data_IF_927541807604
#
_entry.id   IF_927541807604
#
_cell.length_a   1.000
_cell.length_b   1.000
_cell.length_c   1.000
_cell.angle_alpha   90.00
_cell.angle_beta   90.00
_cell.angle_gamma   90.00
#
_symmetry.space_group_name_H-M   'P 1'
#
loop_
_entity.id
_entity.type
_entity.pdbx_description
1 polymer ?
#
# COMPACT_ATOMS: atom_id res chain seq x y z
N UNK A 1 -16.65 15.96 1.69
CA UNK A 1 -15.81 15.25 1.93
C UNK A 1 -14.70 15.18 1.24
N UNK A 2 -13.58 15.32 1.59
CA UNK A 2 -12.57 15.49 0.15
C UNK A 2 -12.52 13.91 -0.42
N UNK A 3 -12.49 13.99 -1.70
CA UNK A 3 -12.09 12.82 -2.60
C UNK A 3 -11.41 12.69 -3.42
N UNK A 4 -10.53 11.44 -3.52
CA UNK A 4 -9.93 11.49 -4.72
C UNK A 4 -10.33 10.86 -6.17
N UNK A 5 -9.85 11.60 -7.15
CA UNK A 5 -9.84 11.79 -8.73
C UNK A 5 -8.71 11.32 -9.40
N UNK A 6 -8.93 10.68 -10.64
CA UNK A 6 -7.36 10.47 -11.38
C UNK A 6 -6.71 9.68 -10.79
N UNK A 7 -6.42 9.02 -10.28
CA UNK A 7 -5.74 8.70 -9.73
C UNK A 7 -4.86 7.52 -10.70
N UNK A 8 -3.70 7.52 -11.09
CA UNK A 8 -2.56 6.86 -11.74
C UNK A 8 -1.57 6.31 -10.94
N UNK A 9 -1.33 5.36 -11.22
CA UNK A 9 0.28 4.52 -11.06
C UNK A 9 1.64 5.45 -11.64
N UNK A 10 2.13 5.44 -11.28
CA UNK A 10 3.78 6.39 -12.21
C UNK A 10 4.35 4.58 -12.02
N UNK A 11 5.45 4.43 -13.43
CA UNK A 11 6.24 3.40 -13.21
C UNK A 11 7.01 3.93 -14.93
N UNK A 12 8.30 2.73 -14.80
CA UNK A 12 8.87 3.01 -15.83
C UNK A 12 8.51 1.98 -16.93
N UNK A 13 7.28 1.22 -17.07
CA UNK A 13 7.39 0.22 -18.01
C UNK A 13 7.06 0.49 -19.10
N UNK A 14 6.00 1.93 -19.29
CA UNK A 14 5.33 1.92 -20.15
C UNK A 14 3.92 1.40 -20.55
N UNK A 15 4.12 0.93 -22.37
CA UNK A 15 3.15 0.05 -22.51
C UNK A 15 3.20 -1.45 -22.26
N UNK A 16 4.21 -1.84 -21.19
CA UNK A 16 4.03 -3.24 -21.25
C UNK A 16 3.12 -3.66 -20.31
N UNK A 17 2.76 -4.66 -20.88
CA UNK A 17 1.45 -5.70 -20.02
C UNK A 17 1.84 -6.26 -18.95
N UNK A 18 1.60 -5.82 -17.63
CA UNK A 18 2.07 -6.42 -16.23
C UNK A 18 0.97 -7.57 -16.10
N UNK A 19 0.09 -7.85 -16.92
CA UNK A 19 -0.99 -8.99 -16.34
C UNK A 19 -0.27 -9.82 -17.17
N UNK A 20 0.06 -10.06 -18.47
CA UNK A 20 0.21 -11.10 -19.55
C UNK A 20 1.81 -11.51 -18.95
N UNK A 21 3.10 -10.08 -18.38
CA UNK A 21 3.85 -10.29 -18.03
C UNK A 21 4.57 -11.37 -18.73
N UNK A 22 5.03 -10.77 -20.04
CA UNK A 22 5.54 -11.96 -21.16
C UNK A 22 6.74 -11.87 -20.80
N UNK A 23 7.54 -11.14 -20.32
CA UNK A 23 8.87 -11.08 -19.83
C UNK A 23 9.57 -11.83 -18.81
N UNK A 24 8.21 -12.59 -18.17
CA UNK A 24 8.91 -12.71 -17.03
C UNK A 24 9.65 -11.93 -15.55
N UNK A 25 9.13 -10.36 -15.73
CA UNK A 25 9.44 -9.93 -14.50
C UNK A 25 9.43 -10.15 -13.00
N UNK A 26 9.94 -10.19 -12.12
CA UNK A 26 9.94 -10.28 -10.82
C UNK A 26 8.66 -9.00 -10.61
N UNK A 27 8.04 -9.65 -9.32
CA UNK A 27 7.04 -8.80 -9.24
C UNK A 27 7.77 -7.01 -8.92
N UNK A 28 8.70 -7.19 -7.81
CA UNK A 28 9.51 -5.51 -7.78
C UNK A 28 9.47 -4.98 -8.44
N UNK A 29 10.62 -5.39 -9.75
CA UNK A 29 10.07 -5.10 -11.13
C UNK A 29 8.74 -4.01 -11.83
N UNK A 30 7.83 -4.86 -11.53
CA UNK A 30 6.20 -4.18 -12.02
C UNK A 30 5.89 -3.67 -11.15
N UNK A 31 6.03 -3.09 -9.61
CA UNK A 31 5.34 -2.22 -8.84
C UNK A 31 6.15 -0.66 -9.69
N UNK A 32 5.00 0.12 -9.27
CA UNK A 32 5.27 1.57 -9.81
C UNK A 32 6.83 2.22 -8.63
N UNK A 33 6.75 3.24 -9.32
CA UNK A 33 7.95 4.28 -8.60
C UNK A 33 7.00 5.17 -7.91
N UNK A 34 5.85 5.67 -8.24
CA UNK A 34 5.42 6.95 -7.27
C UNK A 34 3.23 6.53 -7.70
N UNK A 35 2.60 7.81 -7.27
CA UNK A 35 1.18 7.47 -7.46
C UNK A 35 0.64 8.74 -7.77
N UNK A 36 0.24 9.35 -8.55
CA UNK A 36 -0.45 10.95 -8.29
C UNK A 36 -2.38 10.47 -8.51
N UNK A 37 -2.49 11.27 -8.12
CA UNK A 37 -4.38 11.77 -8.45
C UNK A 37 -4.95 13.08 -7.70
N UNK A 38 -6.08 13.69 -7.98
CA UNK A 38 -6.70 14.84 -8.21
C UNK A 38 -7.36 15.17 -6.74
N UNK A 39 -7.10 15.93 -6.04
CA UNK A 39 -8.22 16.30 -4.61
C UNK A 39 -8.67 17.68 -4.51
N UNK A 40 -9.47 18.20 -4.68
CA UNK A 40 -9.86 19.73 -4.51
C UNK A 40 -8.92 20.65 -5.73
N UNK A 41 -9.46 20.15 -6.52
CA UNK A 41 -8.34 20.95 -8.18
C UNK A 41 -7.62 20.80 -8.56
N UNK A 42 -6.58 20.69 -7.27
CA UNK A 42 -4.91 20.36 -6.91
C UNK A 42 -4.25 18.53 -7.08
N UNK A 43 -3.22 18.64 -8.10
CA UNK A 43 -2.72 17.32 -7.99
C UNK A 43 -1.67 17.03 -6.94
N UNK A 44 -2.04 16.12 -6.15
CA UNK A 44 -0.98 15.49 -5.54
C UNK A 44 -0.20 14.34 -6.04
N UNK A 45 1.36 14.17 -5.50
CA UNK A 45 1.82 12.82 -5.83
C UNK A 45 2.65 12.27 -4.68
N UNK A 46 3.07 10.78 -4.67
CA UNK A 46 3.66 10.49 -3.75
C UNK A 46 5.17 9.88 -4.77
N UNK A 47 6.12 9.57 -4.77
CA UNK A 47 7.25 9.00 -5.47
C UNK A 47 8.05 8.17 -4.11
N UNK A 48 8.52 7.24 -4.65
CA UNK A 48 9.79 6.45 -3.82
C UNK A 48 10.98 5.65 -4.81
N UNK A 49 11.72 5.96 -4.33
CA UNK A 49 13.25 5.06 -5.23
C UNK A 49 13.05 4.29 -5.22
N UNK A 50 12.81 3.39 -4.32
CA UNK A 50 12.31 1.96 -3.70
C UNK A 50 10.91 1.31 -4.21
N UNK A 51 10.38 1.57 -5.19
CA UNK A 51 8.89 1.32 -5.70
C UNK A 51 8.17 1.78 -4.15
N UNK A 52 6.77 1.93 -4.78
CA UNK A 52 5.74 1.33 -3.53
C UNK A 52 4.60 0.61 -4.19
N UNK A 53 3.82 0.18 -3.22
CA UNK A 53 2.33 -0.43 -3.39
C UNK A 53 1.50 0.61 -2.82
N UNK A 54 0.41 1.71 -3.77
CA UNK A 54 -0.87 1.87 -3.11
C UNK A 54 -1.78 1.41 -3.74
N UNK A 55 -2.90 1.52 -2.62
CA UNK A 55 -4.09 1.11 -3.00
C UNK A 55 -5.13 2.13 -2.76
N UNK A 56 -5.83 2.39 -3.72
CA UNK A 56 -7.52 3.20 -3.85
C UNK A 56 -8.36 2.66 -2.46
N UNK A 57 -8.50 3.32 -1.40
CA UNK A 57 -9.46 3.09 -0.35
C UNK A 57 -10.84 2.74 -1.31
N UNK A 58 -11.93 2.36 -1.21
CA UNK A 58 -13.25 2.22 -1.81
C UNK A 58 -13.78 3.21 -1.93
N UNK A 59 -14.17 3.90 -1.10
CA UNK A 59 -14.71 5.14 -0.75
C UNK A 59 -13.77 6.87 -1.32
N UNK A 60 -13.12 6.25 -2.50
CA UNK A 60 -12.08 7.32 -2.81
C UNK A 60 -11.40 8.19 -1.83
N UNK A 61 -11.53 7.87 -0.49
CA UNK A 61 -11.61 8.76 0.62
C UNK A 61 -9.80 8.82 1.58
N UNK A 62 -9.30 7.84 0.83
CA UNK A 62 -7.51 7.62 1.54
C UNK A 62 -7.16 6.69 0.23
N UNK A 63 -5.39 6.60 0.11
CA UNK A 63 -4.98 5.49 -0.24
C UNK A 63 -3.78 4.97 0.76
N UNK A 64 -3.90 3.46 1.13
CA UNK A 64 -3.32 2.52 1.55
C UNK A 64 -2.30 2.54 0.78
N UNK A 65 -1.03 2.50 1.54
CA UNK A 65 0.39 2.51 0.80
C UNK A 65 1.35 2.21 1.67
N UNK A 66 2.02 1.42 0.80
CA UNK A 66 3.08 0.77 1.34
C UNK A 66 4.57 1.73 0.60
N UNK A 67 5.92 1.41 1.43
CA UNK A 67 6.88 2.45 0.71
C UNK A 67 7.97 1.06 1.20
N UNK A 68 8.73 1.13 -0.10
CA UNK A 68 10.08 0.30 0.32
C UNK A 68 9.30 -1.43 0.61
N UNK A 69 8.29 -2.10 -0.64
CA UNK A 69 8.23 -3.19 0.05
C UNK A 69 9.47 -4.07 -0.39
N UNK A 70 9.15 -4.95 0.70
CA UNK A 70 10.78 -5.99 0.79
C UNK A 70 11.87 -5.88 1.46
N UNK A 71 12.31 -4.34 2.04
CA UNK A 71 13.21 -3.79 2.35
C UNK A 71 12.72 -3.77 3.85
N UNK A 72 13.91 -4.65 4.51
CA UNK A 72 13.27 -4.42 6.14
C UNK A 72 13.78 -3.01 7.02
N UNK A 73 14.64 -2.30 6.43
CA UNK A 73 15.00 -0.98 6.83
C UNK A 73 13.99 -0.03 6.37
N UNK A 74 13.48 0.45 5.28
CA UNK A 74 12.93 1.09 4.96
C UNK A 74 11.33 1.22 4.55
N UNK A 75 10.70 -0.27 5.15
CA UNK A 75 9.44 -0.52 4.57
C UNK A 75 8.66 0.25 6.12
N UNK A 76 7.63 0.80 5.02
CA UNK A 76 6.73 1.33 6.12
C UNK A 76 5.54 1.35 5.49
N UNK A 77 3.94 1.36 5.55
CA UNK A 77 2.73 1.30 5.43
C UNK A 77 2.12 2.42 6.39
N UNK A 78 0.99 2.88 5.54
CA UNK A 78 0.41 4.35 5.66
C UNK A 78 -1.27 4.19 5.05
N UNK A 79 -2.02 4.57 5.99
CA UNK A 79 -3.59 5.05 5.06
C UNK A 79 -2.65 7.17 4.99
N UNK A 80 -3.26 7.53 3.77
CA UNK A 80 -2.77 8.94 3.28
C UNK A 80 -4.19 9.24 2.91
N UNK A 81 -5.03 10.39 3.58
CA UNK A 81 -5.60 10.95 3.19
C UNK A 81 -5.95 11.32 1.94
N UNK A 82 -6.64 12.36 0.86
CA UNK A 82 -6.94 12.84 -0.38
C UNK A 82 -6.19 13.84 -0.38
N UNK A 83 -5.95 14.63 0.57
CA UNK A 83 -5.16 15.86 0.42
C UNK A 83 -3.83 15.58 0.67
N UNK A 84 -2.91 14.27 0.90
CA UNK A 84 -1.59 14.14 1.05
C UNK A 84 -1.00 13.65 2.59
N UNK A 85 -2.06 13.72 3.16
CA UNK A 85 -1.26 13.69 4.70
C UNK A 85 -1.77 12.38 5.37
N UNK A 86 -0.75 11.95 6.27
CA UNK A 86 -0.62 10.72 6.40
C UNK A 86 -2.29 10.67 7.87
N UNK A 87 -2.67 10.10 7.66
CA UNK A 87 -3.72 9.79 8.77
C UNK A 87 -3.57 8.50 9.89
N UNK A 88 -2.68 7.72 9.56
CA UNK A 88 -2.34 6.50 9.85
C UNK A 88 -0.89 6.04 9.86
N UNK A 89 0.02 5.51 10.67
CA UNK A 89 0.89 5.15 10.36
C UNK A 89 1.00 3.54 10.83
N UNK A 90 0.36 2.56 9.69
CA UNK A 90 -0.01 1.25 10.06
C UNK A 90 1.33 0.63 10.63
N UNK A 91 2.21 0.75 10.33
CA UNK A 91 3.54 0.47 10.69
C UNK A 91 3.74 0.06 12.04
N UNK A 92 3.45 1.85 12.66
CA UNK A 92 4.26 2.01 13.89
C UNK A 92 2.62 1.26 15.00
N UNK A 93 1.29 1.24 14.14
CA UNK A 93 0.27 0.53 14.98
C UNK A 93 0.58 -0.93 15.25
N UNK A 94 1.07 -1.94 13.72
CA UNK A 94 1.08 -2.72 13.89
C UNK A 94 2.67 -3.18 15.21
N UNK A 95 3.40 -2.09 15.06
CA UNK A 95 5.10 -2.21 15.85
C UNK A 95 4.08 -2.44 17.51
N UNK A 96 3.02 -2.21 17.74
CA UNK A 96 2.36 -2.13 19.31
C UNK A 96 1.94 -3.86 19.56
N UNK A 97 1.90 -4.47 18.84
CA UNK A 97 2.14 -5.68 19.06
C UNK A 97 2.91 -6.86 18.58
N UNK A 98 3.97 -6.50 17.10
CA UNK A 98 4.52 -7.22 16.50
C UNK A 98 5.98 -6.51 16.11
N UNK A 99 6.76 -6.63 16.20
CA UNK A 99 8.21 -6.25 15.87
C UNK A 99 8.57 -6.60 14.82
N UNK A 100 9.14 -6.11 13.86
CA UNK A 100 10.25 -6.98 12.76
C UNK A 100 9.28 -7.41 11.74
N UNK A 101 7.93 -6.98 11.63
CA UNK A 101 6.87 -7.41 10.06
C UNK A 101 7.37 -6.41 9.01
N UNK A 102 7.57 -7.14 8.26
CA UNK A 102 8.07 -6.41 6.45
C UNK A 102 6.40 -6.18 6.24
N UNK A 103 6.05 -5.47 5.53
CA UNK A 103 5.21 -5.33 4.86
C UNK A 103 5.04 -5.56 3.08
N UNK A 104 4.30 -6.33 2.21
CA UNK A 104 4.48 -7.36 1.41
C UNK A 104 3.41 -6.53 0.29
N UNK A 105 1.93 -6.81 0.82
CA UNK A 105 0.97 -6.14 -0.14
C UNK A 105 0.07 -5.50 0.40
N UNK A 106 -0.98 -5.04 0.10
CA UNK A 106 -2.16 -4.11 0.47
C UNK A 106 -3.14 -4.24 -0.56
N UNK A 107 -4.48 -4.82 -0.10
CA UNK A 107 -5.85 -5.31 -1.40
C UNK A 107 -7.00 -5.41 -0.47
N UNK A 108 -8.06 -5.47 -0.77
CA UNK A 108 -9.62 -5.74 -0.20
C UNK A 108 -9.50 -7.43 -0.82
N UNK A 109 -9.99 -8.16 0.92
CA UNK A 109 -10.94 -9.25 0.34
C UNK A 109 -12.40 -9.59 1.29
N UNK A 110 -12.74 -10.26 1.10
CA UNK A 110 -14.67 -9.66 1.19
C UNK A 110 -15.05 -7.94 1.39
N UNK A 111 -14.44 -7.90 0.89
CA UNK A 111 -14.65 -6.08 1.38
C UNK A 111 -14.07 -5.07 2.45
N UNK A 112 -13.28 -6.29 3.19
CA UNK A 112 -12.15 -5.93 3.98
C UNK A 112 -10.46 -5.84 3.67
N UNK A 113 -10.21 -4.68 4.08
CA UNK A 113 -8.77 -4.12 3.67
C UNK A 113 -7.68 -5.21 4.66
N UNK A 114 -6.63 -5.96 3.57
CA UNK A 114 -5.94 -6.76 4.52
C UNK A 114 -4.18 -6.36 4.06
N UNK A 115 -3.40 -5.66 5.01
CA UNK A 115 -2.34 -5.73 4.98
C UNK A 115 -1.55 -7.25 5.19
N UNK A 116 -0.49 -7.50 4.27
CA UNK A 116 0.21 -8.81 4.53
C UNK A 116 1.70 -8.10 4.46
N UNK A 117 1.96 -8.87 5.28
CA UNK A 117 3.11 -9.21 6.21
C UNK A 117 3.75 -10.18 6.37
N UNK A 118 5.26 -10.42 6.09
CA UNK A 118 6.39 -11.14 6.02
C UNK A 118 6.71 -11.08 8.17
N UNK A 119 6.77 -12.37 8.69
CA UNK A 119 7.43 -12.33 10.34
C UNK A 119 8.29 -13.52 9.98
N UNK A 120 9.78 -13.24 10.54
CA UNK A 120 10.53 -14.63 10.37
C UNK A 120 10.42 -15.46 9.26
N UNK A 121 10.12 -15.27 7.90
CA UNK A 121 9.80 -16.09 6.82
C UNK A 121 8.83 -16.36 6.61
N UNK A 122 7.79 -16.56 7.19
CA UNK A 122 6.37 -16.51 7.32
C UNK A 122 5.33 -15.54 6.76
N UNK A 123 4.47 -15.77 6.43
CA UNK A 123 3.64 -14.44 5.25
C UNK A 123 2.22 -14.73 6.47
N UNK A 124 1.87 -13.77 7.01
CA UNK A 124 0.36 -13.25 7.57
C UNK A 124 -0.32 -12.60 7.03
N UNK A 125 -1.42 -12.10 7.08
CA UNK A 125 -2.02 -11.20 7.08
C UNK A 125 -3.32 -10.78 8.40
N UNK A 126 -3.23 -9.34 7.97
CA UNK A 126 -4.73 -8.37 9.14
C UNK A 126 -5.34 -7.82 8.55
N UNK A 127 -5.99 -7.54 8.84
CA UNK A 127 -7.17 -6.64 8.06
C UNK A 127 -7.24 -5.04 9.52
N UNK A 128 -7.28 -4.16 8.40
CA UNK A 128 -7.38 -2.78 9.06
C UNK A 128 -8.33 -1.84 8.82
N UNK A 129 -8.89 -1.42 9.71
CA UNK A 129 -10.13 -0.67 9.19
C UNK A 129 -9.89 1.11 9.21
N UNK A 130 -9.52 1.43 7.78
CA UNK A 130 -9.31 2.88 7.79
C UNK A 130 -9.93 4.13 8.29
N UNK A 131 -11.08 3.44 8.81
CA UNK A 131 -12.02 4.95 9.14
C UNK A 131 -11.11 4.67 11.05
N UNK A 132 -10.99 4.25 11.92
CA UNK A 132 -10.50 3.97 12.96
C UNK A 132 -9.40 3.43 13.60
N UNK A 133 -9.07 3.40 12.79
CA UNK A 133 -6.98 2.96 13.09
C UNK A 133 -6.94 1.42 13.03
N UNK A 134 -7.94 0.38 13.57
CA UNK A 134 -8.20 -0.94 13.99
C UNK A 134 -7.31 -1.18 13.24
N UNK A 135 -6.47 -2.94 14.09
CA UNK A 135 -5.74 -3.27 13.46
C UNK A 135 -6.73 -4.64 14.17
N UNK A 136 -7.13 -5.80 13.09
CA UNK A 136 -7.60 -7.21 13.12
C UNK A 136 -6.33 -8.04 13.66
N UNK A 137 -6.67 -9.26 14.17
CA UNK A 137 -5.83 -10.45 14.14
C UNK A 137 -4.89 -10.58 13.55
N UNK A 138 -3.97 -11.21 13.46
CA UNK A 138 -2.92 -11.56 12.59
C UNK A 138 -3.32 -13.13 12.29
N UNK A 139 -3.47 -13.34 10.67
CA UNK A 139 -3.49 -14.58 10.14
C UNK A 139 -2.63 -15.19 9.39
N UNK A 140 -2.18 -16.73 9.33
CA UNK A 140 -1.51 -16.95 8.42
C UNK A 140 -1.93 -17.39 7.14
N UNK A 141 -0.85 -16.61 6.27
CA UNK A 141 -0.68 -16.77 4.63
C UNK A 141 0.31 -17.73 4.06
N UNK A 142 -1.45 -18.83 3.90
CA UNK A 142 -0.05 -20.21 2.83
C UNK A 142 -0.10 -19.50 1.45
#
# INVERSE_FOLDING_TARGET
MDTISDFKLMDSLGGYDKAANPKGLGLFNLLPHGVTWLCNGKRHEIKHGNKIIPLLLKENDGIALIKSPFNKKDNQAYIVTPSNKIKWNVGDLLKKHIEGAIFLDVYFILDELFFFVNLDGRDYRFAFEPKTGEIGKLIASY
#
